data_IF_511866555596
#
_entry.id   IF_511866555596
#
_cell.length_a   1.000
_cell.length_b   1.000
_cell.length_c   1.000
_cell.angle_alpha   90.00
_cell.angle_beta   90.00
_cell.angle_gamma   90.00
#
_symmetry.space_group_name_H-M   'P 1'
#
loop_
_entity.id
_entity.type
_entity.pdbx_description
1 polymer ?
#
# COMPACT_ATOMS: atom_id res chain seq x y z
N UNK A 1 1.21 18.57 2.28
CA UNK A 1 0.39 17.55 1.32
C UNK A 1 1.95 17.75 -0.19
N UNK A 2 1.99 17.31 -1.03
CA UNK A 2 2.78 17.08 -2.40
C UNK A 2 2.18 16.14 -3.01
N UNK A 3 1.91 17.19 -4.53
CA UNK A 3 1.27 16.92 -5.71
C UNK A 3 2.34 15.95 -6.70
N UNK A 4 1.58 15.02 -7.18
CA UNK A 4 2.75 14.04 -8.33
C UNK A 4 1.83 14.21 -9.19
N UNK A 5 2.54 13.35 -10.45
CA UNK A 5 2.13 13.26 -11.79
C UNK A 5 2.28 12.08 -11.80
N UNK A 6 1.25 11.11 -12.43
CA UNK A 6 1.04 9.87 -12.63
C UNK A 6 0.07 9.50 -14.25
N UNK A 7 1.21 8.52 -14.86
CA UNK A 7 0.17 8.48 -16.11
C UNK A 7 -0.33 7.06 -15.83
N UNK A 8 -1.49 6.63 -16.00
CA UNK A 8 -2.45 5.71 -15.63
C UNK A 8 -3.43 5.43 -17.17
N UNK A 9 -3.34 4.41 -17.71
CA UNK A 9 -4.74 4.11 -18.82
C UNK A 9 -5.78 4.74 -18.60
N UNK A 10 -6.73 5.13 -19.64
CA UNK A 10 -7.57 5.57 -19.80
C UNK A 10 -8.86 4.54 -18.70
N UNK A 11 -8.88 3.22 -19.17
CA UNK A 11 -9.41 2.37 -18.47
C UNK A 11 -9.32 1.91 -17.20
N UNK A 12 -7.63 2.45 -16.63
CA UNK A 12 -7.61 2.27 -14.63
C UNK A 12 -8.07 3.89 -14.53
N UNK A 13 -8.39 5.00 -15.10
CA UNK A 13 -8.98 6.03 -15.07
C UNK A 13 -10.53 6.14 -14.56
N UNK A 14 -11.13 5.40 -15.66
CA UNK A 14 -12.79 5.28 -15.55
C UNK A 14 -12.66 4.24 -14.55
N UNK A 15 -12.16 2.59 -14.34
CA UNK A 15 -12.44 2.03 -13.11
C UNK A 15 -12.37 2.74 -11.59
N UNK A 16 -11.90 3.55 -11.47
CA UNK A 16 -11.30 4.34 -10.42
C UNK A 16 -12.16 5.72 -9.93
N UNK A 17 -12.84 6.01 -11.33
CA UNK A 17 -13.78 7.16 -11.35
C UNK A 17 -15.53 6.39 -10.24
N UNK A 18 -15.77 5.02 -11.18
CA UNK A 18 -16.51 4.30 -10.50
C UNK A 18 -16.82 3.69 -9.34
N UNK A 19 -15.33 3.04 -9.17
CA UNK A 19 -15.08 2.71 -7.73
C UNK A 19 -14.88 3.88 -6.45
N UNK A 20 -14.58 5.04 -7.49
CA UNK A 20 -14.94 5.79 -5.73
C UNK A 20 -16.46 6.36 -6.45
N UNK A 21 -16.99 6.47 -6.97
CA UNK A 21 -18.79 6.79 -6.75
C UNK A 21 -18.89 5.33 -6.04
N UNK A 22 -19.51 4.31 -6.09
CA UNK A 22 -19.60 3.30 -5.30
C UNK A 22 -19.53 3.45 -3.75
N UNK A 23 -18.32 4.29 -3.27
CA UNK A 23 -17.78 4.41 -1.71
C UNK A 23 -18.43 5.69 -2.03
N UNK A 24 -18.91 6.83 -2.53
CA UNK A 24 -19.30 8.09 -2.45
C UNK A 24 -17.82 8.78 -1.48
N UNK A 25 -16.78 8.23 -2.30
CA UNK A 25 -15.54 9.42 -1.62
C UNK A 25 -14.94 9.81 -3.39
N UNK A 26 -14.38 10.91 -2.96
CA UNK A 26 -12.90 11.26 -3.86
C UNK A 26 -12.18 10.23 -4.34
N UNK A 27 -11.76 10.32 -6.03
CA UNK A 27 -10.65 9.33 -6.20
C UNK A 27 -9.36 9.77 -5.46
N UNK A 28 -9.48 10.80 -5.68
CA UNK A 28 -7.60 11.39 -4.57
C UNK A 28 -7.67 10.44 -2.86
N UNK A 29 -9.44 10.54 -2.96
CA UNK A 29 -9.23 9.60 -0.86
C UNK A 29 -9.25 8.58 -1.54
N UNK A 30 -9.31 7.76 -2.66
CA UNK A 30 -9.42 6.26 -2.82
C UNK A 30 -7.49 5.83 -3.11
N UNK A 31 -6.94 6.63 -3.89
CA UNK A 31 -5.75 6.81 -4.06
C UNK A 31 -4.72 7.08 -2.84
N UNK A 32 -5.45 8.10 -1.91
CA UNK A 32 -4.73 8.02 -0.70
C UNK A 32 -5.01 6.19 0.35
N UNK A 33 -6.00 5.85 0.72
CA UNK A 33 -6.34 4.75 0.84
C UNK A 33 -5.68 3.18 0.10
N UNK A 34 -5.66 3.78 -1.54
CA UNK A 34 -4.93 2.11 -1.86
C UNK A 34 -3.39 2.60 -1.11
N UNK A 35 -2.76 3.71 -1.91
CA UNK A 35 -1.82 4.19 -0.92
C UNK A 35 -0.57 3.49 0.47
N UNK A 36 -2.08 3.76 1.40
CA UNK A 36 -1.71 3.23 2.48
C UNK A 36 -1.94 2.07 2.55
N UNK A 37 -2.87 1.16 2.36
CA UNK A 37 -3.03 -0.07 2.04
C UNK A 37 -1.90 -1.21 1.70
N UNK A 38 -0.99 -0.77 0.83
CA UNK A 38 0.11 -1.10 0.07
C UNK A 38 1.40 -1.00 0.59
N UNK A 39 1.55 0.12 1.42
CA UNK A 39 2.26 0.31 2.15
C UNK A 39 2.34 -0.59 3.58
N UNK A 40 1.21 -0.84 3.58
CA UNK A 40 1.03 -1.84 5.28
C UNK A 40 0.96 -3.35 5.07
N UNK A 41 0.89 -3.41 3.33
CA UNK A 41 1.28 -4.81 2.81
C UNK A 41 2.73 -5.15 2.86
N UNK A 42 3.78 -4.01 2.24
CA UNK A 42 5.32 -3.86 1.95
C UNK A 42 5.93 -3.85 3.60
N UNK A 43 5.74 -3.27 4.33
CA UNK A 43 5.89 -3.47 5.77
C UNK A 43 5.48 -4.99 6.52
N UNK A 44 4.79 -5.08 6.49
CA UNK A 44 4.37 -6.77 7.22
C UNK A 44 5.47 -7.90 6.17
N UNK A 45 5.53 -8.00 5.02
CA UNK A 45 6.50 -8.83 4.13
C UNK A 45 8.18 -8.16 4.69
N UNK A 46 7.98 -7.43 4.93
CA UNK A 46 9.64 -6.83 5.68
C UNK A 46 9.58 -7.40 7.27
N UNK A 47 8.62 -7.41 7.99
CA UNK A 47 8.68 -8.01 9.36
C UNK A 47 8.80 -9.63 8.93
N UNK A 48 8.14 -10.20 8.05
CA UNK A 48 8.71 -11.77 7.95
C UNK A 48 9.86 -11.68 7.81
N UNK A 49 10.48 -11.17 6.22
CA UNK A 49 11.81 -11.19 6.12
C UNK A 49 13.12 -11.52 7.58
N UNK A 50 12.42 -10.52 8.77
CA UNK A 50 13.30 -10.54 10.03
C UNK A 50 13.15 -11.54 10.88
N UNK A 51 11.51 -12.31 10.75
CA UNK A 51 11.41 -13.41 11.72
C UNK A 51 12.57 -14.67 11.84
N UNK A 52 13.19 -14.97 12.90
CA UNK A 52 14.07 -16.34 13.67
C UNK A 52 15.85 -15.85 13.12
N UNK A 53 15.82 -14.53 12.70
CA UNK A 53 17.08 -13.65 12.81
C UNK A 53 17.91 -14.06 14.00
N UNK A 54 17.15 -13.87 15.43
CA UNK A 54 17.84 -14.40 16.77
C UNK A 54 17.43 -15.73 17.18
N UNK A 55 16.33 -16.94 15.82
CA UNK A 55 16.57 -17.99 16.94
C UNK A 55 17.39 -18.40 17.08
N UNK A 56 18.72 -18.37 16.33
CA UNK A 56 19.68 -19.14 15.92
C UNK A 56 20.39 -18.54 16.95
N UNK A 57 20.48 -17.80 17.36
CA UNK A 57 21.36 -16.92 18.23
C UNK A 57 21.21 -17.66 20.29
N UNK A 58 21.84 -18.92 20.37
CA UNK A 58 22.07 -19.43 21.36
C UNK A 58 22.90 -18.37 22.30
N UNK A 59 22.56 -17.81 23.30
CA UNK A 59 23.15 -16.78 23.87
C UNK A 59 24.29 -17.74 24.52
N UNK A 60 25.64 -16.82 24.05
CA UNK A 60 26.79 -17.53 24.76
C UNK A 60 27.08 -17.03 26.32
N UNK A 61 26.62 -18.26 26.67
CA UNK A 61 26.82 -17.94 28.32
C UNK A 61 27.88 -18.94 29.13
#
# INVERSE_FOLDING_TARGET
MTRILADLAEEDIRWLDARAAEQGKSRASVLRDAVQAYRQVAEQQGIEQYFGIWAERKAQR
#
